data_IF_955148933707
#
_entry.id   IF_955148933707
#
_cell.length_a   1.000
_cell.length_b   1.000
_cell.length_c   1.000
_cell.angle_alpha   90.00
_cell.angle_beta   90.00
_cell.angle_gamma   90.00
#
_symmetry.space_group_name_H-M   'P 1'
#
loop_
_entity.id
_entity.type
_entity.pdbx_description
1 polymer ?
#
# COMPACT_ATOMS: atom_id res chain seq x y z
N UNK A 1 -6.21 -15.76 31.63
CA UNK A 1 -5.79 -14.80 30.46
C UNK A 1 -6.65 -14.64 29.60
N UNK A 2 -7.51 -13.74 29.37
CA UNK A 2 -8.46 -13.96 27.66
C UNK A 2 -7.09 -13.10 26.87
N UNK A 3 -6.60 -14.32 26.20
CA UNK A 3 -5.67 -13.89 24.79
C UNK A 3 -6.38 -12.93 24.10
N UNK A 4 -5.66 -11.54 24.11
CA UNK A 4 -6.15 -10.70 22.94
C UNK A 4 -6.92 -11.68 21.64
N UNK A 5 -7.99 -10.53 21.03
CA UNK A 5 -8.16 -11.40 19.64
C UNK A 5 -7.09 -11.54 18.62
N UNK A 6 -6.67 -12.77 18.40
CA UNK A 6 -5.76 -13.10 16.95
C UNK A 6 -6.35 -11.65 16.16
N UNK A 7 -5.60 -10.69 15.74
CA UNK A 7 -6.16 -10.37 15.06
C UNK A 7 -5.40 -10.46 13.61
N UNK A 8 -6.78 -11.69 13.09
CA UNK A 8 -6.63 -12.31 11.96
C UNK A 8 -6.33 -10.72 10.66
N UNK A 9 -5.68 -10.59 9.85
CA UNK A 9 -5.74 -9.93 8.56
C UNK A 9 -7.25 -9.92 8.23
N UNK A 10 -7.66 -9.11 7.84
CA UNK A 10 -9.14 -9.19 7.23
C UNK A 10 -8.85 -8.67 5.61
N UNK A 11 -9.07 -9.79 4.36
CA UNK A 11 -9.24 -9.75 3.54
C UNK A 11 -9.96 -8.19 3.10
N UNK A 12 -10.58 -8.35 3.31
CA UNK A 12 -11.62 -6.97 3.06
C UNK A 12 -11.18 -5.79 3.59
N UNK A 13 -10.48 -5.49 4.91
CA UNK A 13 -9.72 -4.36 5.22
C UNK A 13 -8.59 -4.24 4.33
N UNK A 14 -7.50 -5.07 3.90
CA UNK A 14 -6.79 -5.16 2.87
C UNK A 14 -6.99 -4.36 1.59
N UNK A 15 -8.28 -5.18 1.13
CA UNK A 15 -9.23 -4.50 -0.60
C UNK A 15 -9.24 -3.13 0.01
N UNK A 16 -9.90 -2.48 1.29
CA UNK A 16 -10.50 -1.33 1.17
C UNK A 16 -8.57 -0.35 1.22
N UNK A 17 -8.22 -0.83 2.01
CA UNK A 17 -6.66 0.16 2.25
C UNK A 17 -5.78 -0.12 0.73
N UNK A 18 -5.84 -0.97 0.10
CA UNK A 18 -5.68 -0.96 -1.41
C UNK A 18 -5.87 0.08 -2.11
N UNK A 19 -7.39 -0.44 -2.60
CA UNK A 19 -8.26 0.54 -3.15
C UNK A 19 -8.13 2.09 -3.02
N UNK A 20 -8.18 2.64 -1.41
CA UNK A 20 -7.42 4.10 -1.24
C UNK A 20 -6.28 4.45 -1.56
N UNK A 21 -5.21 3.46 -1.59
CA UNK A 21 -3.71 4.22 -2.10
C UNK A 21 -3.39 3.55 -3.45
N UNK A 22 -4.28 3.05 -3.94
CA UNK A 22 -4.55 2.91 -5.30
C UNK A 22 -4.49 3.37 -6.11
N UNK A 23 -5.65 3.97 -5.49
CA UNK A 23 -6.81 4.96 -6.60
C UNK A 23 -5.98 6.72 -6.46
N UNK A 24 -5.60 7.08 -5.36
CA UNK A 24 -4.62 7.96 -5.70
C UNK A 24 -3.10 7.92 -6.24
N UNK A 25 -2.76 6.50 -5.69
CA UNK A 25 -1.44 6.31 -6.34
C UNK A 25 -1.66 6.38 -7.96
N UNK A 26 -2.49 5.70 -9.06
CA UNK A 26 -2.75 6.00 -9.96
C UNK A 26 -2.62 7.45 -10.80
N UNK A 27 -3.67 8.13 -9.78
CA UNK A 27 -3.75 9.29 -10.09
C UNK A 27 -2.26 10.45 -10.02
N UNK A 28 -1.25 9.82 -9.25
CA UNK A 28 -0.27 10.46 -8.89
C UNK A 28 0.40 10.44 -9.93
N UNK A 29 0.82 8.79 -10.33
CA UNK A 29 1.59 8.30 -11.32
C UNK A 29 1.10 8.80 -13.01
N UNK A 30 -0.48 8.78 -13.31
CA UNK A 30 -0.63 9.43 -14.74
C UNK A 30 -0.17 11.02 -14.38
N UNK A 31 -1.10 11.35 -13.68
CA UNK A 31 -0.45 12.92 -13.84
C UNK A 31 0.82 13.66 -13.49
N UNK A 32 1.78 12.43 -13.00
CA UNK A 32 3.12 12.71 -13.20
C UNK A 32 4.00 12.54 -14.13
N UNK A 33 3.36 11.37 -15.08
CA UNK A 33 3.81 11.38 -16.98
C UNK A 33 3.37 12.23 -17.18
N UNK A 34 1.69 12.51 -17.88
CA UNK A 34 1.39 13.77 -18.35
C UNK A 34 2.40 15.24 -18.34
N UNK A 35 2.57 15.12 -16.49
CA UNK A 35 3.27 16.79 -16.36
C UNK A 35 4.84 16.68 -16.14
N UNK A 36 5.43 15.94 -16.38
CA UNK A 36 7.04 15.50 -15.89
C UNK A 36 6.89 15.97 -14.37
N UNK A 37 6.20 15.62 -13.53
CA UNK A 37 6.69 15.45 -12.38
C UNK A 37 6.94 14.24 -11.96
N UNK A 38 8.11 14.03 -11.43
CA UNK A 38 9.09 13.03 -10.90
C UNK A 38 8.43 12.80 -9.35
N UNK A 39 8.45 13.96 -8.87
CA UNK A 39 7.78 13.53 -7.33
C UNK A 39 6.55 12.63 -7.33
N UNK A 40 5.47 12.83 -8.15
CA UNK A 40 4.54 12.57 -8.56
C UNK A 40 4.14 10.87 -9.20
N UNK A 41 5.44 10.71 -9.93
CA UNK A 41 5.85 9.75 -10.49
C UNK A 41 6.14 8.66 -9.21
N UNK A 42 7.20 8.91 -8.45
CA UNK A 42 7.60 8.31 -7.34
C UNK A 42 7.16 7.95 -6.04
N UNK A 43 5.90 8.96 -6.03
CA UNK A 43 4.82 9.06 -4.65
C UNK A 43 3.80 7.80 -5.51
N UNK A 44 3.08 7.82 -6.56
CA UNK A 44 2.36 6.77 -7.54
C UNK A 44 2.66 5.54 -7.80
N UNK A 45 4.20 5.75 -7.73
CA UNK A 45 4.57 3.70 -7.96
C UNK A 45 4.61 3.62 -6.26
N UNK A 46 5.01 3.97 -5.22
CA UNK A 46 5.39 4.06 -4.13
C UNK A 46 4.08 3.37 -3.36
N UNK A 47 2.73 3.84 -3.93
CA UNK A 47 1.45 3.54 -3.19
C UNK A 47 0.84 2.86 -3.70
N UNK A 48 0.96 2.41 -5.37
CA UNK A 48 0.54 1.27 -5.85
C UNK A 48 1.38 -0.28 -5.44
N UNK A 49 2.79 0.22 -5.46
CA UNK A 49 3.35 -1.15 -5.13
C UNK A 49 2.90 -1.63 -3.89
N UNK A 50 2.39 -0.94 -2.73
CA UNK A 50 1.96 -1.31 -1.35
C UNK A 50 0.87 -1.69 -1.47
N UNK A 51 -0.74 -1.19 -2.77
CA UNK A 51 -2.10 -1.59 -2.95
C UNK A 51 -2.04 -2.97 -3.33
N UNK A 52 -0.33 -3.58 -4.64
CA UNK A 52 -0.69 -4.17 -5.35
C UNK A 52 -0.24 -5.35 -4.31
N UNK A 53 0.74 -5.37 -2.94
CA UNK A 53 1.15 -6.36 -1.93
C UNK A 53 -0.19 -6.48 -1.28
N UNK A 54 -0.59 -5.42 -1.01
CA UNK A 54 -2.33 -5.31 -0.02
C UNK A 54 -3.20 -6.46 -1.13
N UNK A 55 -3.48 -6.15 -2.19
CA UNK A 55 -4.31 -7.13 -2.82
C UNK A 55 -3.97 -8.97 -2.76
N UNK A 56 -2.64 -8.43 -3.42
CA UNK A 56 -1.67 -10.18 -3.48
C UNK A 56 -2.22 -10.71 -1.66
N UNK A 57 -2.14 -9.69 -0.80
CA UNK A 57 -2.35 -10.57 0.57
C UNK A 57 -3.83 -10.90 1.03
N UNK A 58 -4.66 -9.92 0.29
CA UNK A 58 -5.82 -10.33 0.84
C UNK A 58 -7.09 -11.15 -0.45
N UNK A 59 -6.38 -11.78 -2.01
CA UNK A 59 -6.77 -13.11 -2.53
C UNK A 59 -5.93 -14.25 -1.79
N UNK A 60 -4.98 -14.12 -1.16
CA UNK A 60 -4.53 -15.33 -0.22
C UNK A 60 -5.15 -15.82 0.46
N UNK A 61 -5.40 -14.99 1.31
CA UNK A 61 -6.38 -14.63 2.46
C UNK A 61 -7.89 -15.44 1.85
N UNK A 62 -8.57 -14.75 1.18
CA UNK A 62 -9.55 -15.04 0.56
C UNK A 62 -9.68 -16.72 -0.42
N UNK A 63 -8.31 -17.21 -0.41
CA UNK A 63 -7.93 -18.47 -1.01
C UNK A 63 -7.79 -19.61 0.01
N UNK A 64 -6.79 -19.33 0.78
CA UNK A 64 -6.15 -20.36 1.53
C UNK A 64 -6.93 -20.00 3.43
N UNK A 65 -7.29 -19.10 3.94
CA UNK A 65 -8.18 -18.95 4.98
C UNK A 65 -6.89 -18.09 5.96
N UNK A 66 -5.49 -18.29 5.44
CA UNK A 66 -4.33 -17.71 6.42
C UNK A 66 -4.01 -16.36 5.77
N UNK A 67 -3.50 -15.52 6.32
CA UNK A 67 -2.70 -14.20 5.61
C UNK A 67 -0.98 -14.80 4.75
N UNK A 68 -0.75 -14.44 4.03
CA UNK A 68 0.69 -14.67 2.77
C UNK A 68 1.57 -14.49 4.05
N UNK A 69 1.95 -13.47 4.58
CA UNK A 69 3.03 -12.85 4.94
C UNK A 69 2.44 -12.37 6.72
N UNK A 70 3.32 -12.54 7.71
CA UNK A 70 3.14 -12.00 9.14
C UNK A 70 2.76 -10.40 8.95
N UNK A 71 1.80 -10.14 9.92
CA UNK A 71 1.66 -8.63 9.72
C UNK A 71 2.60 -7.75 10.45
N UNK A 72 3.42 -8.03 11.10
CA UNK A 72 4.62 -6.75 11.13
C UNK A 72 5.24 -6.49 9.89
N UNK A 73 5.67 -7.42 9.06
CA UNK A 73 6.25 -7.63 7.69
C UNK A 73 5.40 -6.74 6.94
N UNK A 74 4.48 -6.62 6.67
CA UNK A 74 3.32 -5.72 6.39
C UNK A 74 3.72 -4.62 6.98
N UNK A 75 3.52 -4.30 7.74
CA UNK A 75 3.64 -2.68 8.21
C UNK A 75 4.71 -2.34 7.95
N UNK A 76 5.89 -2.87 8.13
CA UNK A 76 7.34 -2.11 8.05
C UNK A 76 7.86 -2.28 6.48
N UNK A 77 6.77 -3.08 5.65
CA UNK A 77 6.95 -2.71 4.08
C UNK A 77 5.83 -1.60 3.59
N UNK A 78 4.90 -1.11 3.98
CA UNK A 78 3.80 -0.37 4.43
C UNK A 78 4.84 0.52 4.66
N UNK A 79 5.10 0.90 5.79
CA UNK A 79 6.57 2.06 6.10
C UNK A 79 7.63 2.61 5.21
N UNK A 80 8.17 1.94 4.72
CA UNK A 80 8.91 1.69 3.43
C UNK A 80 8.71 2.31 2.83
N UNK A 81 7.38 1.83 2.05
CA UNK A 81 6.52 2.85 0.72
C UNK A 81 5.86 4.19 1.45
N UNK A 82 6.05 4.06 3.27
CA UNK A 82 5.43 5.40 3.41
C UNK A 82 6.73 6.49 2.96
N UNK A 83 7.66 6.22 3.32
CA UNK A 83 8.99 7.02 3.35
C UNK A 83 9.19 7.48 2.16
N UNK A 84 8.99 6.17 1.27
CA UNK A 84 9.24 6.51 -0.64
C UNK A 84 8.11 7.60 -0.66
N UNK A 85 7.08 7.51 -0.45
CA UNK A 85 5.68 8.65 -0.75
C UNK A 85 6.26 9.44 -0.62
N UNK A 86 6.47 10.27 0.82
CA UNK A 86 6.97 11.27 1.48
C UNK A 86 7.99 11.87 0.96
N UNK A 87 9.52 10.69 0.45
CA UNK A 87 10.03 11.59 -0.39
C UNK A 87 9.38 11.98 -1.56
N UNK A 88 8.83 11.34 -2.34
CA UNK A 88 7.91 12.08 -3.90
C UNK A 88 7.45 13.09 -3.83
N UNK A 89 6.63 13.34 -2.18
CA UNK A 89 6.23 14.30 -2.12
C UNK A 89 7.01 15.79 -1.74
N UNK A 90 7.76 15.49 -0.82
CA UNK A 90 9.01 16.48 -1.11
C UNK A 90 9.65 17.01 -1.74
N UNK A 91 9.76 16.50 -3.02
CA UNK A 91 10.52 16.42 -4.53
C UNK A 91 9.31 17.27 -5.25
N UNK A 92 7.98 17.25 -5.26
CA UNK A 92 6.66 17.58 -5.46
C UNK A 92 7.10 18.86 -5.34
N UNK A 93 7.21 19.21 -4.54
CA UNK A 93 6.84 20.42 -3.27
C UNK A 93 8.46 21.19 -3.43
N UNK A 94 9.69 21.14 -3.90
CA UNK A 94 10.89 21.61 -3.94
C UNK A 94 10.87 22.51 -5.39
#
# INVERSE_FOLDING_TARGET
MQQPPKRVPSSNANLVIAALLGIPGMINLVGGVMRDSTGDIISGIAALAYAALLVRDAMYVKKTGVPAMPQARMLLIGFGCLAVYLVGLLIKHS
#
